data_IF_721444004152
#
_entry.id   IF_721444004152
#
_cell.length_a   1.000
_cell.length_b   1.000
_cell.length_c   1.000
_cell.angle_alpha   90.00
_cell.angle_beta   90.00
_cell.angle_gamma   90.00
#
_symmetry.space_group_name_H-M   'P 1'
#
loop_
_entity.id
_entity.type
_entity.pdbx_description
1 polymer ?
#
# COMPACT_ATOMS: atom_id res chain seq x y z
N UNK A 1 -3.25 4.31 11.80
CA UNK A 1 -2.62 5.41 12.33
C UNK A 1 -2.72 5.28 13.73
N UNK A 2 -1.73 6.21 14.49
CA UNK A 2 -1.44 6.41 15.77
C UNK A 2 -1.31 7.70 16.21
N UNK A 3 -1.98 8.43 16.08
CA UNK A 3 -2.63 9.96 15.94
C UNK A 3 -3.32 10.82 15.10
N UNK A 4 -3.98 11.39 15.36
CA UNK A 4 -4.91 12.32 14.33
C UNK A 4 -4.16 13.59 14.18
N UNK A 5 -4.42 13.94 13.00
CA UNK A 5 -3.55 15.51 12.01
C UNK A 5 -4.56 16.50 12.67
N UNK A 6 -3.68 17.31 13.15
CA UNK A 6 -4.42 18.89 13.60
C UNK A 6 -5.82 18.99 12.62
N UNK A 7 -6.86 19.25 13.13
CA UNK A 7 -8.04 19.61 12.42
C UNK A 7 -8.76 18.39 12.65
N UNK A 8 -8.52 17.12 12.89
CA UNK A 8 -9.78 16.27 13.57
C UNK A 8 -9.67 16.22 14.61
N UNK A 9 -10.67 15.30 15.46
CA UNK A 9 -11.49 15.89 16.23
C UNK A 9 -11.96 14.09 16.60
N UNK A 10 -11.54 13.37 17.66
CA UNK A 10 -11.94 12.27 17.97
C UNK A 10 -10.82 11.27 18.60
N UNK A 11 -10.85 9.87 18.25
CA UNK A 11 -9.58 9.25 18.21
C UNK A 11 -9.60 8.61 17.76
N UNK A 12 -8.10 7.66 17.40
CA UNK A 12 -8.18 6.91 15.63
C UNK A 12 -8.76 5.75 15.51
N UNK A 13 -9.66 5.22 16.50
CA UNK A 13 -10.36 4.32 17.02
C UNK A 13 -12.14 5.17 16.20
N UNK A 14 -12.15 6.04 16.51
CA UNK A 14 -13.89 6.83 15.96
C UNK A 14 -13.41 8.44 15.84
N UNK A 15 -13.35 8.92 14.20
CA UNK A 15 -12.44 10.29 14.21
C UNK A 15 -13.79 10.71 12.86
N UNK A 16 -13.82 12.17 13.40
CA UNK A 16 -15.04 13.04 12.97
C UNK A 16 -14.48 14.60 12.41
N UNK A 17 -14.60 14.52 11.53
CA UNK A 17 -13.88 15.71 10.48
C UNK A 17 -13.41 15.84 8.99
N UNK A 18 -12.91 16.64 8.39
CA UNK A 18 -12.22 16.46 7.58
C UNK A 18 -11.16 15.96 7.47
N UNK A 19 -11.07 14.68 7.78
CA UNK A 19 -9.58 13.27 7.31
C UNK A 19 -9.03 14.34 5.93
N UNK A 20 -8.09 13.52 5.67
CA UNK A 20 -6.81 13.50 4.58
C UNK A 20 -7.08 12.31 3.87
N UNK A 21 -7.43 12.19 2.49
CA UNK A 21 -7.32 10.76 1.93
C UNK A 21 -6.85 9.63 2.22
N UNK A 22 -5.66 9.74 3.18
CA UNK A 22 -5.01 8.47 3.62
C UNK A 22 -6.03 8.01 4.81
N UNK A 23 -6.69 8.78 5.28
CA UNK A 23 -7.41 8.84 6.68
C UNK A 23 -8.69 8.32 6.41
N UNK A 24 -9.74 8.36 5.45
CA UNK A 24 -10.56 8.03 4.87
C UNK A 24 -10.32 6.05 4.41
N UNK A 25 -9.04 6.53 3.75
CA UNK A 25 -8.72 5.00 2.99
C UNK A 25 -8.34 3.85 4.08
N UNK A 26 -7.96 4.15 5.06
CA UNK A 26 -7.61 3.66 6.49
C UNK A 26 -8.62 3.18 7.08
N UNK A 27 -9.42 3.90 7.30
CA UNK A 27 -10.77 3.51 7.54
C UNK A 27 -11.59 2.65 7.15
N UNK A 28 -11.65 2.78 6.03
CA UNK A 28 -12.26 1.84 4.89
C UNK A 28 -11.50 0.57 4.64
N UNK A 29 -10.23 0.22 4.65
CA UNK A 29 -9.50 -0.85 5.09
C UNK A 29 -9.84 -1.53 6.15
N UNK A 30 -9.65 -0.66 7.19
CA UNK A 30 -9.64 -1.31 8.81
C UNK A 30 -11.60 -1.73 8.64
N UNK A 31 -11.99 -1.00 8.15
CA UNK A 31 -13.38 -1.65 8.26
C UNK A 31 -13.94 -2.66 7.33
N UNK A 32 -13.18 -3.55 6.11
CA UNK A 32 -13.30 -3.93 5.45
C UNK A 32 -12.90 -5.64 5.96
N UNK A 33 -11.23 -5.37 7.01
CA UNK A 33 -11.15 -6.43 7.56
C UNK A 33 -11.76 -6.69 9.03
N UNK A 34 -12.22 -5.60 9.97
CA UNK A 34 -13.35 -5.87 10.71
C UNK A 34 -15.00 -6.92 10.15
N UNK A 35 -14.83 -6.60 8.59
CA UNK A 35 -16.11 -7.27 8.18
C UNK A 35 -15.72 -8.57 7.84
N UNK A 36 -14.70 -9.32 8.22
CA UNK A 36 -13.48 -10.33 7.43
C UNK A 36 -13.77 -10.04 5.81
N UNK A 37 -13.60 -9.33 5.35
CA UNK A 37 -13.38 -9.12 3.52
C UNK A 37 -12.53 -10.41 3.37
N UNK A 38 -13.16 -11.37 2.43
CA UNK A 38 -11.68 -12.31 2.15
C UNK A 38 -11.12 -11.50 0.90
N UNK A 39 -11.51 -10.49 0.26
CA UNK A 39 -10.81 -9.91 -0.83
C UNK A 39 -11.21 -8.67 -0.80
N UNK A 40 -9.91 -7.58 -0.71
CA UNK A 40 -9.63 -6.09 -0.77
C UNK A 40 -8.77 -5.60 -1.82
N UNK A 41 -9.67 -5.07 -2.77
CA UNK A 41 -9.76 -4.93 -3.86
C UNK A 41 -8.79 -3.00 -3.87
N UNK A 42 -7.36 -2.80 -3.59
CA UNK A 42 -7.29 -1.09 -3.72
C UNK A 42 -6.39 -0.88 -5.60
N UNK A 43 -7.19 0.15 -5.63
CA UNK A 43 -6.78 0.96 -6.71
C UNK A 43 -5.75 2.04 -6.63
N UNK A 44 -4.57 2.26 -7.32
CA UNK A 44 -3.61 2.95 -6.95
C UNK A 44 -4.12 4.60 -7.42
N UNK A 45 -5.06 4.63 -8.54
CA UNK A 45 -5.33 5.56 -9.41
C UNK A 45 -6.52 6.83 -8.24
N UNK A 46 -7.14 5.82 -7.59
CA UNK A 46 -8.08 5.89 -6.07
C UNK A 46 -7.62 6.20 -4.87
N UNK A 47 -6.08 5.80 -4.78
CA UNK A 47 -5.51 5.84 -3.44
C UNK A 47 -4.58 7.00 -3.42
N UNK A 48 -4.58 7.29 -1.73
CA UNK A 48 -3.74 7.54 -0.96
C UNK A 48 -1.58 7.24 -1.04
N UNK A 49 -1.30 7.91 -1.82
CA UNK A 49 -0.38 7.15 -1.96
C UNK A 49 0.80 6.98 -1.05
N UNK A 50 1.04 7.75 -0.32
CA UNK A 50 1.34 7.77 1.06
C UNK A 50 1.02 6.69 2.26
N UNK A 51 -0.64 6.19 2.00
CA UNK A 51 -0.94 4.94 2.53
C UNK A 51 -0.44 3.33 2.09
N UNK A 52 -0.47 3.85 0.40
CA UNK A 52 0.29 2.25 0.21
C UNK A 52 2.10 2.08 -0.12
N UNK A 53 2.97 3.31 0.12
CA UNK A 53 4.47 2.97 -0.14
C UNK A 53 4.82 3.95 0.77
N UNK A 54 6.10 4.13 1.32
CA UNK A 54 6.90 5.06 2.13
C UNK A 54 7.11 6.53 0.82
N UNK A 55 7.59 7.21 1.54
CA UNK A 55 7.89 8.57 0.76
C UNK A 55 9.19 9.09 1.66
N UNK A 56 9.70 9.64 1.36
CA UNK A 56 10.97 10.28 2.06
C UNK A 56 10.12 11.48 2.65
N UNK A 57 9.17 12.13 2.56
CA UNK A 57 8.56 13.70 3.11
C UNK A 57 7.75 12.99 4.19
N UNK A 58 7.20 12.12 4.23
CA UNK A 58 6.16 11.15 5.20
C UNK A 58 6.30 11.80 6.55
N UNK A 59 5.32 11.85 7.08
CA UNK A 59 5.21 12.04 8.63
C UNK A 59 5.42 10.54 9.22
N UNK A 60 6.05 10.22 10.25
CA UNK A 60 6.10 8.95 11.16
C UNK A 60 4.88 8.34 11.52
N UNK A 61 3.87 9.28 11.49
CA UNK A 61 2.49 8.63 12.08
C UNK A 61 1.47 7.86 11.17
N UNK A 62 2.10 7.41 10.18
CA UNK A 62 1.39 7.04 9.05
C UNK A 62 2.25 5.64 8.97
N UNK A 63 1.54 3.79 9.07
CA UNK A 63 2.52 3.09 8.62
C UNK A 63 1.52 2.57 7.00
N UNK A 64 2.23 2.69 5.97
CA UNK A 64 2.35 2.52 4.90
C UNK A 64 1.64 0.80 4.61
N UNK A 65 0.75 0.39 3.62
CA UNK A 65 0.57 -1.23 3.81
C UNK A 65 1.44 -1.71 2.93
N UNK A 66 2.31 -1.45 2.20
CA UNK A 66 3.80 -2.25 2.07
C UNK A 66 4.21 -2.47 2.89
N UNK A 67 4.25 -1.66 4.08
CA UNK A 67 5.38 -2.13 5.23
C UNK A 67 4.13 -3.61 6.19
N UNK A 68 2.78 -2.92 6.10
CA UNK A 68 2.06 -3.80 6.67
C UNK A 68 2.01 -5.37 5.74
N UNK A 69 1.82 -5.68 4.91
CA UNK A 69 1.70 -6.73 3.80
C UNK A 69 3.26 -7.32 4.11
N UNK A 70 4.61 -6.83 4.10
CA UNK A 70 5.33 -7.31 4.34
C UNK A 70 6.26 -7.96 5.80
N UNK A 71 5.66 -7.33 6.63
CA UNK A 71 6.21 -7.40 8.42
C UNK A 71 5.19 -7.46 9.16
N UNK A 72 3.65 -7.52 8.97
CA UNK A 72 2.85 -7.33 9.96
C UNK A 72 1.17 -8.17 9.27
N UNK A 73 1.76 -9.31 8.51
CA UNK A 73 0.70 -9.63 7.74
C UNK A 73 -0.14 -10.30 8.01
N UNK A 74 -0.43 -10.89 9.97
CA UNK A 74 -1.20 -11.24 11.23
C UNK A 74 -2.04 -10.27 10.60
N UNK A 75 -2.09 -8.52 11.05
CA UNK A 75 -2.98 -7.63 10.85
C UNK A 75 -3.88 -7.99 9.59
N UNK A 76 -3.99 -8.20 8.83
CA UNK A 76 -4.72 -8.62 7.52
C UNK A 76 -5.82 -9.89 7.70
N UNK A 77 -5.25 -10.70 8.58
CA UNK A 77 -6.00 -12.42 9.07
C UNK A 77 -6.12 -12.75 8.08
N UNK A 78 -7.34 -13.42 7.20
CA UNK A 78 -7.97 -14.32 6.77
C UNK A 78 -7.50 -13.59 5.42
N UNK A 79 -7.82 -12.33 5.16
CA UNK A 79 -7.92 -11.28 4.00
C UNK A 79 -7.10 -11.07 2.92
N UNK A 80 -6.81 -11.66 1.43
CA UNK A 80 -6.70 -11.22 0.41
C UNK A 80 -6.52 -10.04 -0.11
N UNK A 81 -5.14 -9.20 -0.29
CA UNK A 81 -5.58 -7.52 -0.96
C UNK A 81 -4.82 -8.33 -2.23
N UNK A 82 -5.34 -7.47 -2.87
CA UNK A 82 -5.17 -7.26 -4.53
C UNK A 82 -4.67 -5.92 -4.82
N UNK A 83 -4.06 -5.54 -5.32
CA UNK A 83 -3.41 -3.74 -5.29
C UNK A 83 -3.23 -4.09 -6.99
N UNK A 84 -3.90 -3.31 -7.53
CA UNK A 84 -3.82 -2.61 -8.64
C UNK A 84 -3.03 -1.23 -9.23
N UNK A 85 -2.04 -1.73 -9.44
CA UNK A 85 -0.72 -0.63 -9.57
C UNK A 85 0.19 -0.68 -10.73
N UNK A 86 0.12 0.57 -11.03
CA UNK A 86 1.44 0.72 -11.90
C UNK A 86 3.05 1.18 -11.58
N UNK A 87 2.67 2.27 -10.23
CA UNK A 87 4.33 2.68 -10.05
C UNK A 87 4.75 2.77 -8.40
N UNK A 88 4.04 1.31 -7.99
CA UNK A 88 4.00 1.03 -6.96
C UNK A 88 5.21 -0.31 -6.81
N UNK A 89 6.23 0.18 -7.15
CA UNK A 89 7.68 -0.83 -7.52
C UNK A 89 7.74 -1.50 -5.61
N UNK A 90 7.99 -0.85 -4.92
CA UNK A 90 8.55 -1.06 -3.48
C UNK A 90 7.44 -1.79 -3.12
N UNK A 91 5.96 -2.14 -3.39
CA UNK A 91 4.40 -2.39 -2.98
C UNK A 91 5.10 -3.54 -3.63
N UNK A 92 5.01 -3.83 -5.18
CA UNK A 92 5.15 -5.09 -5.87
C UNK A 92 6.35 -5.91 -5.83
N UNK A 93 7.29 -5.18 -5.27
CA UNK A 93 8.44 -6.21 -4.41
C UNK A 93 8.25 -7.40 -3.03
N UNK A 94 7.27 -6.87 -2.36
CA UNK A 94 6.17 -7.05 -1.17
C UNK A 94 5.55 -8.29 -1.59
N UNK A 95 4.89 -8.10 -2.76
CA UNK A 95 3.80 -8.95 -2.82
C UNK A 95 4.15 -10.23 -3.03
N UNK A 96 3.27 -11.44 -2.62
CA UNK A 96 3.10 -13.14 -2.52
C UNK A 96 3.10 -13.30 -4.10
N UNK A 97 2.38 -12.69 -5.42
CA UNK A 97 2.10 -13.16 -6.79
C UNK A 97 2.42 -11.72 -7.28
N UNK A 98 2.83 -11.75 -8.55
CA UNK A 98 2.75 -10.27 -9.11
C UNK A 98 2.61 -10.75 -10.61
N UNK A 99 1.21 -9.74 -11.20
CA UNK A 99 0.89 -10.08 -12.45
C UNK A 99 1.01 -9.02 -13.49
N UNK A 100 1.59 -8.97 -14.64
CA UNK A 100 1.70 -7.96 -15.15
C UNK A 100 0.60 -8.20 -16.52
N UNK A 101 0.33 -6.90 -16.59
CA UNK A 101 -1.18 -6.63 -17.77
C UNK A 101 -0.36 -6.49 -19.18
N UNK A 102 -0.48 -6.46 -20.47
CA UNK A 102 0.26 -5.76 -21.48
C UNK A 102 -0.47 -7.09 -22.77
N UNK A 103 -0.59 -5.74 -23.75
CA UNK A 103 -1.22 -6.80 -25.23
C UNK A 103 -2.51 -7.48 -24.79
N UNK A 104 -3.41 -7.04 -23.97
CA UNK A 104 -4.89 -7.70 -23.50
C UNK A 104 -4.58 -9.46 -22.83
N UNK A 105 -3.00 -9.23 -22.42
CA UNK A 105 -2.82 -10.86 -21.74
C UNK A 105 -2.48 -10.35 -20.28
N UNK A 106 -2.33 -11.64 -19.52
CA UNK A 106 -1.81 -11.57 -18.33
C UNK A 106 -0.61 -12.29 -18.18
N UNK A 107 1.08 -11.82 -17.58
CA UNK A 107 1.71 -12.62 -17.24
C UNK A 107 2.28 -12.70 -16.02
N UNK A 108 2.82 -13.62 -15.40
CA UNK A 108 3.30 -14.25 -14.07
C UNK A 108 4.24 -13.57 -14.20
N UNK A 109 5.38 -12.84 -13.27
CA UNK A 109 5.99 -12.23 -13.17
C UNK A 109 6.83 -12.84 -11.86
N UNK A 110 8.31 -13.23 -11.62
CA UNK A 110 8.97 -14.22 -10.66
C UNK A 110 9.35 -12.39 -9.60
N UNK A 111 9.01 -13.19 -8.20
CA UNK A 111 8.95 -12.06 -7.63
C UNK A 111 10.71 -11.64 -7.14
N UNK A 112 11.78 -12.64 -7.42
CA UNK A 112 12.81 -12.81 -7.48
C UNK A 112 13.48 -11.94 -8.29
N UNK A 113 13.29 -12.19 -9.75
CA UNK A 113 13.61 -11.52 -10.84
C UNK A 113 12.76 -10.13 -10.73
N UNK A 114 11.64 -9.55 -10.29
CA UNK A 114 11.29 -8.41 -10.30
C UNK A 114 11.97 -7.65 -9.67
N UNK A 115 12.58 -8.17 -8.16
CA UNK A 115 13.32 -7.64 -7.29
C UNK A 115 14.73 -7.67 -8.22
N UNK A 116 15.67 -8.15 -8.58
CA UNK A 116 16.48 -8.03 -9.21
C UNK A 116 16.94 -6.89 -9.85
N UNK A 117 16.04 -6.88 -11.16
CA UNK A 117 15.79 -5.29 -11.99
C UNK A 117 15.49 -3.91 -11.46
N UNK A 118 14.43 -4.17 -10.24
CA UNK A 118 14.15 -3.03 -9.57
C UNK A 118 15.47 -2.25 -8.55
N UNK A 119 16.36 -3.68 -8.27
CA UNK A 119 17.93 -3.59 -7.40
C UNK A 119 18.35 -2.61 -8.42
N UNK A 120 18.48 -3.12 -9.74
CA UNK A 120 19.63 -2.08 -10.47
C UNK A 120 18.92 -0.85 -11.71
N UNK A 121 17.81 -0.75 -11.89
CA UNK A 121 17.12 0.31 -11.92
C UNK A 121 17.00 1.44 -10.58
N UNK A 122 16.82 1.07 -9.49
CA UNK A 122 17.12 1.89 -8.51
C UNK A 122 18.85 2.39 -8.00
N UNK A 123 20.12 1.55 -8.58
CA UNK A 123 21.10 1.66 -8.49
C UNK A 123 21.55 2.95 -9.92
N UNK A 124 20.81 2.32 -11.08
CA UNK A 124 21.25 3.52 -11.95
C UNK A 124 20.47 4.60 -11.83
N UNK A 125 19.24 4.83 -11.08
CA UNK A 125 19.19 5.94 -10.88
C UNK A 125 19.28 7.27 -9.97
N UNK A 126 19.65 6.40 -8.82
CA UNK A 126 21.02 6.95 -7.87
C UNK A 126 22.16 7.40 -8.97
N UNK A 127 22.56 7.22 -9.73
CA UNK A 127 23.89 7.58 -10.18
C UNK A 127 23.85 9.01 -11.14
N UNK A 128 22.23 9.22 -11.20
CA UNK A 128 21.68 10.27 -11.84
C UNK A 128 21.13 11.41 -10.92
N UNK A 129 21.06 11.37 -9.84
CA UNK A 129 20.40 11.79 -8.91
C UNK A 129 21.76 12.57 -8.46
#
# INVERSE_FOLDING_TARGET
>A
FKSLSKGTSGTPANVTGRGSGSMGMAAQFTAALRRRASLIIIDEDKSATNLLVPNCIQSSDVTPLSVICKNERDKLGDSSVLFAAATMDILTAEADRILKFGDHRMYAVGRDEFRVKLKEYLRNAADEL
#
